data_IF_438744947823
#
_entry.id   IF_438744947823
#
_cell.length_a   1.000
_cell.length_b   1.000
_cell.length_c   1.000
_cell.angle_alpha   90.00
_cell.angle_beta   90.00
_cell.angle_gamma   90.00
#
_symmetry.space_group_name_H-M   'P 1'
#
loop_
_entity.id
_entity.type
_entity.pdbx_description
1 polymer ?
#
# COMPACT_ATOMS: atom_id res chain seq x y z
N UNK A 1 -57.71 -36.72 45.49
CA UNK A 1 -57.34 -35.04 45.63
C UNK A 1 -56.02 -35.48 44.74
N UNK A 2 -56.30 -35.30 43.31
CA UNK A 2 -54.38 -35.48 43.09
C UNK A 2 -54.74 -34.05 42.21
N UNK A 3 -53.01 -33.37 42.69
CA UNK A 3 -52.63 -31.89 41.76
C UNK A 3 -51.66 -32.75 41.38
N UNK A 4 -51.52 -32.13 40.08
CA UNK A 4 -50.29 -32.00 39.36
C UNK A 4 -50.02 -30.71 38.85
N UNK A 5 -48.67 -31.14 38.93
CA UNK A 5 -47.51 -29.79 38.52
C UNK A 5 -47.65 -29.60 37.41
N UNK A 6 -47.73 -28.90 36.39
CA UNK A 6 -47.00 -28.88 35.06
C UNK A 6 -45.89 -27.65 34.82
N UNK A 7 -44.55 -28.43 35.00
CA UNK A 7 -43.64 -27.39 35.00
C UNK A 7 -43.61 -26.93 33.27
N UNK A 8 -43.43 -25.34 33.39
CA UNK A 8 -43.25 -25.12 32.38
C UNK A 8 -41.97 -24.87 32.03
N UNK A 9 -41.47 -25.40 30.53
CA UNK A 9 -40.03 -25.24 30.38
C UNK A 9 -40.02 -24.03 29.65
N UNK A 10 -39.38 -22.81 29.82
CA UNK A 10 -39.00 -21.52 29.33
C UNK A 10 -37.59 -21.81 28.42
N UNK A 11 -37.54 -22.78 27.02
CA UNK A 11 -36.63 -22.34 25.95
C UNK A 11 -36.23 -20.87 25.76
N UNK A 12 -35.25 -20.10 25.90
CA UNK A 12 -34.72 -19.38 25.17
C UNK A 12 -33.70 -19.76 24.29
N UNK A 13 -34.72 -19.58 23.06
CA UNK A 13 -34.89 -19.65 21.74
C UNK A 13 -34.15 -18.09 21.07
N UNK A 14 -32.63 -18.03 21.48
CA UNK A 14 -32.05 -17.02 20.76
C UNK A 14 -31.67 -16.76 19.41
N UNK A 15 -33.31 -16.15 18.40
CA UNK A 15 -33.95 -16.29 17.33
C UNK A 15 -32.72 -15.28 16.61
N UNK A 16 -31.91 -16.14 15.83
CA UNK A 16 -30.94 -15.24 14.83
C UNK A 16 -31.87 -14.86 13.32
N UNK A 17 -33.19 -15.13 13.79
CA UNK A 17 -33.91 -13.94 12.57
C UNK A 17 -34.24 -13.16 12.41
N UNK A 18 -33.81 -11.83 13.70
CA UNK A 18 -34.19 -10.59 13.87
C UNK A 18 -33.00 -9.84 12.86
N UNK A 19 -32.50 -10.53 12.23
CA UNK A 19 -31.01 -9.49 11.51
C UNK A 19 -31.81 -9.39 10.01
N UNK A 20 -32.72 -10.57 9.44
CA UNK A 20 -32.63 -10.72 7.92
C UNK A 20 -34.24 -10.33 7.62
N UNK A 21 -34.55 -9.99 9.04
CA UNK A 21 -36.27 -9.36 8.55
C UNK A 21 -36.26 -7.70 7.81
N UNK A 22 -35.13 -7.11 7.66
CA UNK A 22 -35.27 -5.79 6.97
C UNK A 22 -35.01 -5.54 5.57
N UNK A 23 -34.26 -7.18 4.99
CA UNK A 23 -33.98 -7.04 3.53
C UNK A 23 -35.20 -7.67 2.66
N UNK A 24 -36.56 -7.49 2.80
CA UNK A 24 -37.63 -8.26 2.11
C UNK A 24 -38.63 -7.35 1.30
N UNK A 25 -37.59 -6.38 0.49
CA UNK A 25 -38.29 -5.28 -0.07
C UNK A 25 -37.74 -5.16 -1.07
N UNK A 26 -36.35 -5.29 -1.53
CA UNK A 26 -35.33 -5.16 -3.09
C UNK A 26 -35.65 -6.38 -3.18
N UNK A 27 -36.23 -6.56 -4.91
CA UNK A 27 -36.00 -7.74 -5.59
C UNK A 27 -34.61 -8.16 -5.55
N UNK A 28 -34.88 -9.48 -4.96
CA UNK A 28 -32.97 -9.55 -5.36
C UNK A 28 -32.82 -9.75 -6.77
N UNK A 29 -31.36 -9.22 -6.94
CA UNK A 29 -31.05 -8.95 -8.03
C UNK A 29 -30.70 -11.01 -8.56
N UNK A 30 -30.96 -11.57 -9.59
CA UNK A 30 -30.20 -12.90 -9.45
C UNK A 30 -29.07 -12.70 -9.65
N UNK A 31 -28.21 -13.18 -8.86
CA UNK A 31 -26.68 -13.92 -9.69
C UNK A 31 -26.84 -14.56 -10.60
N UNK A 32 -26.11 -14.37 -11.27
CA UNK A 32 -25.92 -14.97 -12.66
C UNK A 32 -25.00 -16.33 -12.09
N UNK A 33 -25.25 -17.21 -12.80
CA UNK A 33 -24.09 -18.71 -12.70
C UNK A 33 -22.89 -18.59 -13.29
N UNK A 34 -22.26 -17.32 -13.48
CA UNK A 34 -20.68 -17.23 -12.80
C UNK A 34 -20.04 -16.21 -11.59
N UNK A 35 -21.30 -16.04 -10.52
CA UNK A 35 -21.45 -15.48 -9.56
C UNK A 35 -21.59 -14.33 -9.55
N UNK A 36 -21.60 -13.84 -10.92
CA UNK A 36 -21.56 -11.87 -11.20
C UNK A 36 -23.27 -11.38 -10.67
N UNK A 37 -23.06 -10.08 -9.66
CA UNK A 37 -24.47 -9.63 -9.12
C UNK A 37 -24.64 -8.33 -9.82
N UNK A 38 -25.48 -8.03 -10.71
CA UNK A 38 -26.32 -6.90 -10.96
C UNK A 38 -26.71 -5.75 -9.87
N UNK A 39 -26.32 -4.87 -9.40
CA UNK A 39 -26.95 -3.93 -8.27
C UNK A 39 -27.48 -2.70 -9.12
N UNK A 40 -28.58 -2.77 -8.57
CA UNK A 40 -29.41 -1.37 -8.85
C UNK A 40 -28.61 0.07 -8.37
N UNK A 41 -28.95 0.95 -8.47
CA UNK A 41 -28.92 2.34 -8.52
C UNK A 41 -28.93 2.41 -6.82
N UNK A 42 -27.66 2.32 -6.27
CA UNK A 42 -27.60 2.61 -5.19
C UNK A 42 -26.85 4.20 -4.27
N UNK A 43 -26.96 4.90 -3.40
CA UNK A 43 -26.20 5.31 -2.60
C UNK A 43 -25.14 5.04 -1.48
N UNK A 44 -24.31 4.83 -1.49
CA UNK A 44 -23.42 4.29 -0.58
C UNK A 44 -22.63 4.94 0.47
N UNK A 45 -23.24 5.25 1.57
CA UNK A 45 -22.45 6.37 2.39
C UNK A 45 -20.80 5.88 3.05
N UNK A 46 -20.64 7.00 3.32
CA UNK A 46 -18.84 6.99 3.78
C UNK A 46 -18.60 6.52 5.43
N UNK A 47 -17.99 5.70 5.72
CA UNK A 47 -18.07 4.57 6.52
C UNK A 47 -18.01 5.04 7.78
N UNK A 48 -18.86 5.11 8.87
CA UNK A 48 -18.59 5.45 10.22
C UNK A 48 -17.54 5.11 11.32
N UNK A 49 -16.99 4.49 10.86
CA UNK A 49 -15.65 4.32 11.67
C UNK A 49 -14.87 5.20 10.86
N UNK A 50 -14.64 5.78 10.10
CA UNK A 50 -13.57 6.79 9.53
C UNK A 50 -14.33 8.18 10.11
N UNK A 51 -13.12 9.35 10.39
CA UNK A 51 -13.15 10.60 11.11
C UNK A 51 -13.67 11.35 10.46
N UNK A 52 -14.01 12.37 10.48
CA UNK A 52 -14.92 13.50 9.61
C UNK A 52 -13.45 14.11 8.74
N UNK A 53 -12.60 14.25 9.55
CA UNK A 53 -11.06 14.98 8.54
C UNK A 53 -11.42 13.58 7.59
N UNK A 54 -10.99 12.54 7.44
CA UNK A 54 -10.98 11.53 6.93
C UNK A 54 -11.88 11.71 5.30
N UNK A 55 -13.05 11.54 5.88
CA UNK A 55 -14.81 12.12 5.41
C UNK A 55 -14.29 13.41 4.22
N UNK A 56 -13.95 14.37 4.67
CA UNK A 56 -13.60 15.67 4.11
C UNK A 56 -12.85 15.59 3.15
N UNK A 57 -11.54 15.13 3.76
CA UNK A 57 -10.09 15.14 2.41
C UNK A 57 -10.69 13.62 1.37
N UNK A 58 -11.30 12.52 1.62
CA UNK A 58 -11.56 12.26 0.40
C UNK A 58 -12.75 12.89 -0.73
N UNK A 59 -13.37 13.69 -0.18
CA UNK A 59 -14.70 14.50 -1.30
C UNK A 59 -13.38 15.40 -1.63
N UNK A 60 -13.01 15.99 -0.71
CA UNK A 60 -11.85 17.18 -1.98
C UNK A 60 -11.06 16.32 -2.21
N UNK A 61 -10.39 15.02 -2.33
CA UNK A 61 -9.60 14.51 -3.25
C UNK A 61 -10.27 14.00 -4.39
N UNK A 62 -11.79 13.19 -4.19
CA UNK A 62 -12.57 12.55 -5.13
C UNK A 62 -12.70 13.79 -6.15
N UNK A 63 -13.32 15.02 -6.07
CA UNK A 63 -13.78 16.44 -6.42
C UNK A 63 -12.76 17.47 -6.96
N UNK A 64 -11.49 17.00 -6.82
CA UNK A 64 -10.35 17.94 -7.54
C UNK A 64 -10.56 17.89 -9.13
N UNK A 65 -11.44 19.33 -9.45
CA UNK A 65 -11.28 19.32 -10.84
C UNK A 65 -9.84 19.73 -11.41
N UNK A 66 -8.78 20.41 -10.65
CA UNK A 66 -7.49 20.22 -11.40
C UNK A 66 -6.67 19.18 -11.73
N UNK A 67 -6.99 17.32 -11.10
CA UNK A 67 -7.03 16.65 -11.60
C UNK A 67 -7.04 15.88 -13.34
N UNK A 68 -6.20 15.66 -13.65
CA UNK A 68 -5.29 15.57 -14.86
C UNK A 68 -6.49 14.14 -15.20
N UNK A 69 -7.35 14.59 -16.30
CA UNK A 69 -8.68 13.42 -17.11
C UNK A 69 -7.39 12.11 -17.67
N UNK A 70 -8.29 11.32 -17.36
CA UNK A 70 -7.27 9.81 -17.99
C UNK A 70 -7.26 9.99 -19.69
N UNK A 71 -5.68 9.81 -20.39
CA UNK A 71 -5.18 10.18 -21.40
C UNK A 71 -4.74 11.30 -21.16
N UNK A 72 -4.45 12.18 -20.73
CA UNK A 72 -3.57 13.26 -20.32
C UNK A 72 -1.99 13.15 -21.06
N UNK A 73 -1.66 14.05 -21.38
CA UNK A 73 -0.10 13.89 -21.31
C UNK A 73 1.43 13.61 -20.43
N UNK A 74 2.12 12.71 -20.01
CA UNK A 74 2.74 12.31 -18.95
C UNK A 74 3.41 13.74 -18.56
N UNK A 75 3.68 15.04 -19.29
CA UNK A 75 4.10 15.84 -18.57
C UNK A 75 3.07 16.47 -18.01
N UNK A 76 2.10 16.65 -18.32
CA UNK A 76 0.92 17.28 -17.68
C UNK A 76 0.27 16.67 -16.60
N UNK A 77 0.91 15.24 -16.22
CA UNK A 77 0.15 14.52 -14.86
C UNK A 77 1.86 14.61 -14.25
N UNK A 78 2.97 14.43 -14.69
CA UNK A 78 3.93 14.71 -14.17
C UNK A 78 3.50 16.10 -12.99
N UNK A 79 3.42 17.38 -13.86
CA UNK A 79 3.11 18.46 -13.69
C UNK A 79 2.50 18.94 -12.12
N UNK A 80 0.69 17.98 -12.74
CA UNK A 80 -0.10 18.13 -11.63
C UNK A 80 0.85 17.18 -10.41
N UNK A 81 1.22 15.73 -10.19
CA UNK A 81 1.54 15.66 -9.18
C UNK A 81 2.88 15.93 -8.19
N UNK A 82 3.60 16.60 -9.38
CA UNK A 82 4.47 17.20 -8.51
C UNK A 82 4.08 18.61 -7.45
N UNK A 83 3.07 19.50 -8.42
CA UNK A 83 2.65 19.93 -7.44
C UNK A 83 2.17 19.91 -6.27
N UNK A 84 1.08 18.72 -6.50
CA UNK A 84 0.59 18.18 -5.64
C UNK A 84 0.78 17.46 -3.95
N UNK A 85 2.32 16.40 -4.66
CA UNK A 85 2.81 16.02 -3.76
C UNK A 85 3.91 17.12 -3.21
N UNK A 86 4.33 18.48 -3.69
CA UNK A 86 5.03 19.94 -2.70
C UNK A 86 4.48 20.06 -1.99
N UNK A 87 3.01 20.59 -2.48
CA UNK A 87 1.90 20.77 -0.98
C UNK A 87 2.15 19.74 0.09
N UNK A 88 1.80 18.50 -0.09
CA UNK A 88 1.99 17.90 1.06
C UNK A 88 3.20 17.44 1.68
N UNK A 89 4.25 17.52 1.10
CA UNK A 89 5.89 17.81 1.51
C UNK A 89 5.75 18.86 2.47
N UNK A 90 5.13 20.52 1.92
CA UNK A 90 5.00 21.29 2.51
C UNK A 90 4.15 21.56 4.18
N UNK A 91 2.96 20.23 4.11
CA UNK A 91 2.25 19.93 5.27
C UNK A 91 3.40 19.37 5.88
N UNK A 92 3.38 17.92 5.57
CA UNK A 92 4.12 17.16 6.32
C UNK A 92 5.40 17.77 7.14
N UNK A 93 6.22 18.66 6.05
CA UNK A 93 7.08 19.36 7.04
C UNK A 93 6.66 20.23 8.27
N UNK A 94 5.83 20.97 8.12
CA UNK A 94 5.04 21.44 9.23
C UNK A 94 4.92 20.69 10.89
N UNK A 95 4.77 19.35 10.54
CA UNK A 95 4.19 18.06 11.22
C UNK A 95 5.46 17.54 11.51
N UNK A 96 6.25 17.18 10.39
CA UNK A 96 7.51 16.63 10.99
C UNK A 96 8.67 16.97 10.82
N UNK A 97 9.54 17.43 11.45
CA UNK A 97 10.54 18.12 11.94
C UNK A 97 11.92 17.28 11.29
N UNK A 98 11.97 17.33 9.87
CA UNK A 98 13.00 16.68 8.74
C UNK A 98 14.54 17.46 8.51
N UNK A 99 15.66 16.84 8.65
CA UNK A 99 16.74 17.34 7.82
C UNK A 99 16.20 16.22 6.89
N UNK A 100 16.88 17.14 5.29
CA UNK A 100 16.43 16.16 3.96
C UNK A 100 17.81 16.95 3.53
N UNK A 101 19.10 15.79 3.21
CA UNK A 101 19.76 16.06 1.74
C UNK A 101 19.50 15.08 0.51
N UNK A 102 20.00 15.38 -0.25
CA UNK A 102 19.96 14.87 -2.16
C UNK A 102 21.61 14.31 -1.41
N UNK A 103 21.70 13.22 -2.30
CA UNK A 103 22.45 12.68 -2.27
C UNK A 103 22.68 11.34 -3.43
N UNK A 104 24.08 10.48 -3.87
CA UNK A 104 23.72 9.64 -5.51
C UNK A 104 24.36 8.76 -4.77
N UNK A 105 23.66 7.49 -4.19
CA UNK A 105 23.88 6.25 -3.75
C UNK A 105 23.75 5.19 -4.52
N UNK A 106 24.76 4.28 -5.10
CA UNK A 106 24.63 3.39 -6.14
C UNK A 106 24.89 3.91 -7.49
N UNK A 107 25.27 5.11 -7.54
CA UNK A 107 25.08 5.65 -9.15
C UNK A 107 23.12 6.64 -9.09
N UNK A 108 22.31 5.96 -8.24
CA UNK A 108 21.29 6.71 -8.06
C UNK A 108 20.94 7.99 -7.57
N UNK A 109 20.02 8.95 -7.90
CA UNK A 109 19.70 10.09 -6.64
C UNK A 109 18.90 9.57 -5.75
N UNK A 110 18.67 10.27 -5.02
CA UNK A 110 18.02 9.56 -3.54
C UNK A 110 18.01 10.92 -2.65
N UNK A 111 16.93 10.93 -1.79
CA UNK A 111 17.00 11.74 -0.67
C UNK A 111 17.39 11.37 0.53
N UNK A 112 18.09 11.56 1.55
CA UNK A 112 18.03 10.82 2.65
C UNK A 112 17.82 11.67 3.47
N UNK A 113 16.84 11.49 4.12
CA UNK A 113 16.02 12.03 5.32
C UNK A 113 15.80 11.44 6.88
N UNK A 114 16.44 12.31 7.83
CA UNK A 114 16.71 11.90 9.05
C UNK A 114 15.70 12.88 10.22
N UNK A 115 15.45 12.60 10.92
CA UNK A 115 14.61 13.78 11.75
C UNK A 115 15.47 14.70 12.49
N UNK A 116 15.07 15.73 12.99
CA UNK A 116 15.76 16.78 13.08
C UNK A 116 16.41 16.72 15.16
N UNK A 117 15.25 15.91 15.34
CA UNK A 117 15.53 15.05 17.11
C UNK A 117 16.94 13.98 16.77
N UNK A 118 17.49 13.67 15.73
CA UNK A 118 18.68 12.74 15.43
C UNK A 118 17.66 11.66 15.86
N UNK A 119 18.92 10.79 15.13
CA UNK A 119 18.57 9.04 15.32
C UNK A 119 18.58 8.28 16.67
N UNK A 120 17.40 7.54 16.81
CA UNK A 120 17.83 6.77 18.35
C UNK A 120 18.83 5.84 18.43
N UNK A 121 19.23 5.82 19.58
CA UNK A 121 20.82 4.60 19.48
C UNK A 121 20.38 3.27 18.78
N UNK A 122 19.45 2.43 19.54
CA UNK A 122 18.81 1.67 18.71
C UNK A 122 18.62 1.58 17.02
N UNK A 123 18.22 3.07 16.33
CA UNK A 123 18.53 2.47 14.84
C UNK A 123 19.54 3.49 14.26
N UNK A 124 21.02 3.88 15.22
CA UNK A 124 22.47 4.24 14.28
C UNK A 124 22.72 3.50 13.37
N UNK A 125 22.54 2.08 13.05
CA UNK A 125 23.34 1.11 12.78
C UNK A 125 21.62 0.55 11.82
N UNK A 126 21.05 1.18 11.58
CA UNK A 126 19.58 0.93 11.06
C UNK A 126 19.12 1.80 9.70
N UNK A 127 18.49 1.48 8.70
CA UNK A 127 18.31 2.35 7.36
C UNK A 127 17.20 1.75 7.31
N UNK A 128 15.94 2.87 6.49
CA UNK A 128 14.85 2.15 6.15
C UNK A 128 15.57 2.78 4.11
N UNK A 129 14.73 2.11 2.96
CA UNK A 129 15.00 2.35 1.63
C UNK A 129 13.12 2.79 1.25
N UNK A 130 12.91 3.56 1.38
CA UNK A 130 11.67 4.31 0.60
C UNK A 130 11.53 4.18 -0.73
N UNK A 131 10.21 3.21 -1.34
CA UNK A 131 10.03 3.49 -2.90
C UNK A 131 8.96 4.27 -2.84
N UNK A 132 8.84 5.37 -3.27
CA UNK A 132 7.65 5.76 -3.92
C UNK A 132 6.46 5.83 -4.80
N UNK A 133 5.63 5.76 -4.50
CA UNK A 133 4.61 5.27 -5.85
C UNK A 133 4.38 6.45 -6.21
N UNK A 134 3.47 6.21 -7.19
CA UNK A 134 2.76 6.90 -8.50
C UNK A 134 3.11 6.04 -9.73
N UNK A 135 2.72 5.48 -10.07
CA UNK A 135 2.12 3.89 -10.68
C UNK A 135 3.45 3.79 -12.07
N UNK A 136 4.79 4.03 -10.87
CA UNK A 136 5.52 3.86 -12.14
C UNK A 136 6.28 5.39 -13.04
N UNK A 137 5.47 6.20 -13.53
CA UNK A 137 5.45 7.40 -14.15
C UNK A 137 5.47 8.70 -13.53
N UNK A 138 5.41 9.03 -12.12
CA UNK A 138 5.64 10.01 -11.52
C UNK A 138 5.62 9.39 -10.30
N UNK A 139 6.71 11.13 -9.01
CA UNK A 139 6.81 10.91 -7.85
C UNK A 139 8.01 11.01 -7.32
N UNK A 140 9.32 10.91 -8.33
CA UNK A 140 10.13 11.20 -8.07
C UNK A 140 10.64 12.49 -6.97
N UNK A 141 11.72 12.57 -6.06
CA UNK A 141 11.87 13.83 -4.84
C UNK A 141 10.37 13.79 -4.25
N UNK A 142 9.37 14.47 -4.57
CA UNK A 142 8.33 15.04 -4.05
C UNK A 142 7.77 13.90 -3.92
N UNK A 143 7.36 12.66 -4.27
CA UNK A 143 6.43 11.75 -4.00
C UNK A 143 7.61 10.56 -2.79
N UNK A 144 8.68 10.52 -3.29
CA UNK A 144 9.50 10.00 -2.20
C UNK A 144 9.24 10.81 -0.54
N UNK A 145 9.79 12.02 -0.62
CA UNK A 145 9.51 12.74 0.48
C UNK A 145 8.51 13.05 1.25
N UNK A 146 7.13 12.53 0.77
CA UNK A 146 5.71 12.57 1.36
C UNK A 146 5.92 11.20 2.02
N UNK A 147 6.25 10.21 1.58
CA UNK A 147 6.03 8.59 2.29
C UNK A 147 7.26 8.58 3.31
N UNK A 148 8.27 9.46 3.16
CA UNK A 148 9.73 9.16 4.24
C UNK A 148 9.73 10.26 5.36
N UNK A 149 9.15 11.31 5.14
CA UNK A 149 9.19 11.99 6.55
C UNK A 149 8.93 11.65 7.94
N UNK A 150 7.15 11.76 7.55
CA UNK A 150 6.40 10.97 8.81
C UNK A 150 7.26 9.80 9.32
N UNK A 151 7.45 8.49 8.39
CA UNK A 151 7.82 6.99 8.89
C UNK A 151 9.92 7.81 9.81
N UNK A 152 10.48 8.49 8.49
CA UNK A 152 12.05 9.09 9.49
C UNK A 152 11.67 9.77 10.89
N UNK A 153 10.51 10.44 10.91
CA UNK A 153 10.64 11.29 12.41
C UNK A 153 9.91 10.32 13.23
N UNK A 154 8.78 9.65 13.21
CA UNK A 154 8.07 8.97 14.23
C UNK A 154 9.39 7.65 14.53
N UNK A 155 9.60 6.87 13.44
CA UNK A 155 10.55 6.01 13.76
C UNK A 155 11.53 6.41 14.47
N UNK A 156 12.42 7.45 14.55
CA UNK A 156 13.43 8.21 14.95
C UNK A 156 14.71 7.36 14.02
N UNK A 157 14.44 7.03 12.86
CA UNK A 157 15.62 6.47 11.76
C UNK A 157 16.06 7.31 10.28
N UNK A 158 16.84 6.75 9.88
CA UNK A 158 17.38 7.49 8.82
C UNK A 158 16.46 6.39 7.39
N UNK A 159 15.84 7.09 6.54
CA UNK A 159 15.04 7.08 5.13
C UNK A 159 16.26 7.29 3.82
N UNK A 160 15.70 6.75 3.24
CA UNK A 160 16.70 6.89 2.06
C UNK A 160 15.72 6.62 1.02
N UNK A 161 15.11 7.67 0.21
CA UNK A 161 14.07 7.43 -0.75
C UNK A 161 14.76 7.43 -1.93
N UNK A 162 14.29 6.89 -3.13
CA UNK A 162 15.15 6.85 -4.16
C UNK A 162 14.44 6.97 -5.48
N UNK A 163 15.08 7.52 -6.15
CA UNK A 163 14.61 8.17 -7.46
C UNK A 163 14.86 7.22 -8.59
N UNK A 164 13.84 6.42 -8.55
CA UNK A 164 13.72 5.17 -9.73
C UNK A 164 13.58 5.41 -10.82
N UNK A 165 13.55 5.06 -12.17
CA UNK A 165 14.12 5.14 -13.69
C UNK A 165 12.06 4.77 -13.49
N UNK A 166 11.73 5.50 -14.31
CA UNK A 166 10.07 5.80 -14.60
C UNK A 166 9.74 5.47 -15.64
N UNK A 167 8.68 5.28 -16.22
CA UNK A 167 7.85 5.11 -17.88
C UNK A 167 7.19 6.79 -18.13
N UNK A 168 7.37 6.70 -19.20
CA UNK A 168 7.58 5.97 -20.33
C UNK A 168 8.78 5.63 -21.43
N UNK A 169 9.88 6.49 -20.38
CA UNK A 169 11.63 6.52 -20.94
C UNK A 169 12.17 5.35 -20.22
N UNK A 170 11.60 4.70 -19.67
CA UNK A 170 12.40 3.26 -19.09
C UNK A 170 11.51 2.21 -18.51
N UNK A 171 11.10 0.98 -18.88
CA UNK A 171 9.68 0.09 -18.58
C UNK A 171 10.71 -1.28 -17.58
N UNK A 172 10.46 -1.77 -17.18
CA UNK A 172 10.55 -3.31 -16.06
C UNK A 172 12.09 -3.58 -16.80
N UNK A 173 12.95 -3.92 -16.42
CA UNK A 173 13.18 -4.00 -14.93
C UNK A 173 13.78 -3.01 -14.42
N UNK A 174 13.78 -2.12 -15.06
CA UNK A 174 14.68 -0.58 -14.92
C UNK A 174 14.81 -0.12 -13.31
N UNK A 175 13.57 -0.17 -13.08
CA UNK A 175 13.24 0.78 -11.27
C UNK A 175 13.83 -0.36 -9.98
N UNK A 176 13.63 -1.41 -10.67
CA UNK A 176 14.16 -2.41 -9.37
C UNK A 176 15.75 -2.99 -9.56
N UNK A 177 16.37 -2.76 -10.79
CA UNK A 177 17.50 -2.78 -11.11
C UNK A 177 18.49 -1.26 -10.29
N UNK A 178 17.72 -0.03 -10.54
CA UNK A 178 17.83 0.73 -9.14
C UNK A 178 18.16 0.83 -7.81
N UNK A 179 16.82 -0.12 -7.48
CA UNK A 179 16.87 -0.27 -5.95
C UNK A 179 18.26 -1.19 -5.71
N UNK A 180 18.44 -2.07 -6.76
CA UNK A 180 19.51 -3.31 -6.59
C UNK A 180 20.15 -2.66 -6.10
N UNK A 181 20.85 -1.29 -6.80
CA UNK A 181 22.22 -0.88 -7.23
C UNK A 181 22.28 -0.17 -5.86
N UNK A 182 21.69 0.83 -5.08
CA UNK A 182 21.04 1.53 -4.17
C UNK A 182 21.18 0.25 -2.91
N UNK A 183 20.37 -0.53 -3.28
CA UNK A 183 21.00 -1.45 -1.71
C UNK A 183 22.21 -2.29 -1.70
N UNK A 184 22.57 -2.49 -2.67
CA UNK A 184 24.21 -3.14 -3.38
C UNK A 184 25.37 -2.29 -2.27
N UNK A 185 25.27 -0.74 -2.32
CA UNK A 185 25.83 0.14 -2.23
C UNK A 185 25.85 0.21 -0.68
N UNK A 186 24.67 0.20 0.04
CA UNK A 186 24.19 0.47 1.52
C UNK A 186 24.60 -1.14 1.91
N UNK A 187 24.79 -2.16 1.39
CA UNK A 187 25.25 -3.23 2.00
C UNK A 187 26.80 -3.65 2.12
N UNK A 188 27.95 -2.32 1.83
CA UNK A 188 29.18 -1.92 2.21
C UNK A 188 29.16 -1.10 3.92
N UNK A 189 28.07 -0.62 3.94
CA UNK A 189 27.75 0.02 5.45
C UNK A 189 27.04 -0.56 6.49
N UNK A 190 25.73 -1.30 6.05
CA UNK A 190 24.88 -1.92 6.88
C UNK A 190 25.06 -3.61 6.72
N UNK A 191 24.76 -4.23 7.69
CA UNK A 191 24.58 -5.46 7.45
C UNK A 191 23.20 -5.67 6.94
N UNK A 192 22.26 -6.83 6.17
CA UNK A 192 21.21 -7.10 5.35
C UNK A 192 20.01 -6.88 6.38
N UNK A 193 20.22 -7.59 7.74
CA UNK A 193 19.07 -7.82 8.95
C UNK A 193 18.48 -6.24 9.26
N UNK A 194 19.90 -5.29 8.90
CA UNK A 194 19.70 -3.83 9.67
C UNK A 194 19.60 -2.77 8.35
N UNK A 195 18.89 -3.33 7.29
CA UNK A 195 18.04 -2.71 6.05
C UNK A 195 16.86 -3.21 6.14
N UNK A 196 15.76 -2.53 6.10
CA UNK A 196 14.23 -2.20 5.62
C UNK A 196 14.16 -1.49 4.35
N UNK A 197 13.10 -2.07 3.78
CA UNK A 197 12.35 -1.39 2.61
C UNK A 197 10.91 -1.30 2.37
N UNK A 198 10.49 -0.22 2.18
CA UNK A 198 8.96 -0.27 2.08
C UNK A 198 8.67 0.56 0.89
N UNK A 199 7.02 0.98 0.44
CA UNK A 199 6.62 1.35 -0.25
C UNK A 199 5.01 1.74 -0.80
N UNK A 200 4.46 2.74 -1.19
CA UNK A 200 3.32 2.83 -1.34
C UNK A 200 2.83 2.71 -2.65
N UNK A 201 1.59 1.67 -3.10
CA UNK A 201 0.87 1.52 -4.84
C UNK A 201 2.18 1.21 -5.64
N UNK A 202 2.78 1.76 -6.60
CA UNK A 202 3.64 1.47 -7.45
C UNK A 202 5.15 1.06 -6.50
N UNK A 203 5.56 2.15 -5.75
CA UNK A 203 6.52 1.63 -4.83
C UNK A 203 5.97 0.00 -3.59
N UNK A 204 4.99 -0.03 -3.64
CA UNK A 204 4.82 -1.13 -2.59
C UNK A 204 5.32 -2.82 -3.82
N UNK A 205 4.68 -2.44 -4.55
CA UNK A 205 5.08 -3.46 -5.68
C UNK A 205 6.23 -3.64 -6.08
N UNK A 206 6.46 -2.21 -6.68
CA UNK A 206 8.76 -2.24 -6.53
C UNK A 206 9.25 -2.75 -5.58
N UNK A 207 8.73 -2.80 -4.31
CA UNK A 207 9.36 -3.57 -3.01
C UNK A 207 9.06 -4.92 -2.98
N UNK A 208 8.40 -6.00 -3.54
CA UNK A 208 8.43 -6.67 -3.66
C UNK A 208 9.21 -7.51 -4.79
N UNK A 209 9.01 -6.82 -6.15
CA UNK A 209 9.71 -7.00 -7.12
C UNK A 209 11.17 -7.03 -6.68
N UNK A 210 11.80 -5.74 -6.06
CA UNK A 210 12.92 -5.71 -5.85
C UNK A 210 13.49 -6.94 -4.72
N UNK A 211 12.93 -7.61 -3.95
CA UNK A 211 13.65 -8.47 -3.15
C UNK A 211 13.39 -10.05 -4.01
N UNK A 212 12.37 -10.70 -5.06
CA UNK A 212 12.49 -10.90 -6.11
C UNK A 212 13.75 -10.92 -6.70
N UNK A 213 14.21 -9.60 -7.25
CA UNK A 213 15.75 -9.55 -8.10
C UNK A 213 16.36 -9.49 -7.39
N UNK A 214 16.57 -9.03 -5.72
CA UNK A 214 17.88 -9.89 -4.77
C UNK A 214 18.12 -11.15 -5.05
N UNK A 215 16.80 -11.70 -5.14
CA UNK A 215 17.73 -13.39 -5.02
C UNK A 215 17.87 -14.20 -6.27
N UNK A 216 17.63 -13.28 -7.42
CA UNK A 216 17.95 -13.26 -8.91
C UNK A 216 19.61 -13.40 -9.13
N UNK A 217 19.87 -11.93 -8.39
CA UNK A 217 21.20 -11.15 -8.26
C UNK A 217 22.14 -12.11 -7.43
N UNK A 218 21.98 -13.15 -6.23
CA UNK A 218 22.51 -13.37 -5.02
C UNK A 218 22.78 -12.44 -4.45
N UNK A 219 21.80 -11.03 -4.39
CA UNK A 219 21.96 -9.97 -2.86
C UNK A 219 21.56 -10.95 -1.67
N UNK A 220 21.86 -10.51 -0.30
CA UNK A 220 20.93 -11.18 0.25
C UNK A 220 19.95 -10.28 0.77
N UNK A 221 18.75 -11.22 1.66
CA UNK A 221 17.61 -10.34 1.80
C UNK A 221 17.11 -9.28 2.53
N UNK A 222 16.97 -8.48 2.52
CA UNK A 222 16.60 -7.45 3.75
C UNK A 222 16.12 -8.02 5.24
N UNK A 223 16.27 -7.47 6.41
CA UNK A 223 15.80 -7.70 7.69
C UNK A 223 14.32 -7.66 7.35
N UNK A 224 13.42 -6.93 7.01
CA UNK A 224 11.90 -6.55 6.67
C UNK A 224 11.42 -6.11 5.59
N UNK A 225 10.51 -5.53 5.23
CA UNK A 225 9.71 -5.20 4.10
C UNK A 225 8.62 -4.93 4.58
N UNK A 226 7.93 -3.16 4.04
CA UNK A 226 6.44 -3.54 4.26
C UNK A 226 5.86 -3.09 2.35
N UNK A 227 4.83 -3.65 2.34
CA UNK A 227 4.01 -3.21 1.07
C UNK A 227 2.57 -2.27 1.34
N UNK A 228 2.57 -1.31 0.77
CA UNK A 228 1.53 -0.02 1.35
C UNK A 228 0.51 -0.24 0.08
N UNK A 229 -0.69 -0.13 0.36
CA UNK A 229 -1.60 0.19 -1.07
C UNK A 229 -1.16 -0.87 -2.49
N UNK A 230 -0.07 -1.71 -2.26
CA UNK A 230 0.56 -2.18 -3.27
C UNK A 230 0.98 -3.73 -3.08
N UNK A 231 1.42 -5.12 -3.47
CA UNK A 231 1.37 -6.32 -3.16
C UNK A 231 2.56 -6.66 -4.19
N UNK A 232 2.90 -8.26 -3.55
CA UNK A 232 3.49 -9.09 -4.55
C UNK A 232 2.48 -10.16 -5.73
N UNK A 233 0.85 -9.48 -5.60
CA UNK A 233 0.44 -9.86 -6.81
C UNK A 233 -0.04 -8.75 -7.89
N UNK A 234 -0.75 -9.08 -8.85
CA UNK A 234 -0.89 -7.64 -9.62
C UNK A 234 -2.63 -7.09 -9.36
N UNK A 235 -2.97 -6.10 -9.13
CA UNK A 235 -3.95 -5.51 -8.76
C UNK A 235 -4.95 -6.24 -9.85
N UNK A 236 -6.08 -6.97 -9.06
CA UNK A 236 -6.97 -7.74 -9.24
C UNK A 236 -7.92 -8.25 -8.55
N UNK A 237 -9.14 -8.73 -8.46
CA UNK A 237 -10.16 -9.10 -7.59
C UNK A 237 -11.40 -8.28 -7.28
N UNK A 238 -12.22 -8.22 -6.19
CA UNK A 238 -13.52 -7.21 -6.37
C UNK A 238 -13.18 -6.17 -5.68
N UNK A 239 -12.07 -5.79 -5.16
CA UNK A 239 -11.99 -4.02 -5.12
C UNK A 239 -11.61 -3.38 -5.84
N UNK A 240 -10.85 -4.18 -7.08
CA UNK A 240 -10.10 -3.78 -8.52
C UNK A 240 -12.04 -3.26 -9.36
N UNK A 241 -12.46 -3.95 -8.83
CA UNK A 241 -13.88 -3.29 -9.38
C UNK A 241 -14.59 -2.31 -8.47
N UNK A 242 -14.58 -2.41 -7.35
CA UNK A 242 -16.26 -1.73 -6.44
C UNK A 242 -15.10 -0.53 -5.65
N UNK A 243 -13.87 -0.64 -5.74
CA UNK A 243 -13.26 0.51 -5.24
C UNK A 243 -13.71 1.93 -6.07
N UNK A 244 -13.05 1.79 -7.44
CA UNK A 244 -13.17 2.90 -8.26
C UNK A 244 -14.79 3.17 -8.70
N UNK A 245 -16.01 2.63 -8.07
CA UNK A 245 -17.06 3.34 -7.97
C UNK A 245 -17.61 3.49 -6.63
N UNK A 246 -17.03 3.27 -5.44
CA UNK A 246 -16.66 4.04 -4.61
C UNK A 246 -15.79 5.36 -4.26
N UNK A 247 -15.06 5.68 -5.14
CA UNK A 247 -14.32 6.66 -4.79
C UNK A 247 -15.04 7.38 -6.07
N UNK A 248 -16.53 7.31 -6.33
CA UNK A 248 -16.80 8.02 -7.63
C UNK A 248 -16.88 7.94 -9.41
N UNK A 249 -15.89 7.05 -9.25
CA UNK A 249 -15.54 6.98 -10.83
C UNK A 249 -16.60 6.25 -11.70
N UNK A 250 -16.53 6.36 -13.07
CA UNK A 250 -17.32 6.03 -14.10
C UNK A 250 -16.83 4.63 -13.81
N UNK A 251 -18.11 3.67 -14.20
CA UNK A 251 -17.71 2.06 -14.30
C UNK A 251 -16.60 1.87 -15.47
N UNK A 252 -15.22 1.47 -15.05
CA UNK A 252 -14.11 0.53 -15.68
C UNK A 252 -15.09 -0.41 -16.75
N UNK A 253 -14.72 -0.78 -18.19
CA UNK A 253 -15.43 -2.00 -18.56
C UNK A 253 -14.60 -3.26 -18.34
N UNK A 254 -13.58 -2.66 -17.22
CA UNK A 254 -12.51 -4.22 -17.09
C UNK A 254 -11.78 -3.79 -15.84
N UNK A 255 -11.84 -4.52 -14.65
CA UNK A 255 -10.56 -4.35 -13.37
C UNK A 255 -9.49 -3.37 -14.12
N UNK A 256 -9.00 -2.34 -12.79
CA UNK A 256 -7.58 -1.91 -13.24
C UNK A 256 -6.37 -3.24 -13.28
N UNK A 257 -5.42 -3.18 -13.94
CA UNK A 257 -4.46 -4.08 -13.82
C UNK A 257 -3.11 -3.21 -13.72
N UNK A 258 -2.44 -3.59 -12.72
CA UNK A 258 -1.16 -3.00 -12.91
C UNK A 258 -0.09 -3.23 -14.75
N UNK A 259 -0.52 -3.72 -15.39
CA UNK A 259 -0.11 -4.46 -16.81
C UNK A 259 -0.59 -3.32 -17.85
N UNK A 260 -1.59 -2.83 -17.32
CA UNK A 260 -2.04 -1.51 -18.19
C UNK A 260 -0.85 -0.24 -17.98
N UNK A 261 -0.09 -0.70 -16.69
CA UNK A 261 0.64 0.53 -16.93
C UNK A 261 1.66 0.40 -18.35
N UNK A 262 2.40 1.51 -18.56
CA UNK A 262 3.65 1.47 -19.67
C UNK A 262 4.61 0.91 -19.16
N UNK A 263 4.91 0.73 -17.77
CA UNK A 263 6.18 0.24 -17.25
C UNK A 263 6.33 -1.23 -17.14
N UNK A 264 5.17 -1.98 -17.63
CA UNK A 264 5.00 -3.11 -18.07
C UNK A 264 4.91 -3.51 -18.64
N UNK A 265 4.78 -2.45 -19.97
CA UNK A 265 4.83 -3.11 -21.62
C UNK A 265 5.24 -4.02 -21.56
N UNK A 266 4.65 -5.06 -22.45
CA UNK A 266 5.56 -6.50 -23.21
C UNK A 266 6.06 -7.26 -22.32
N UNK A 267 5.77 -7.52 -20.82
CA UNK A 267 6.31 -8.03 -19.81
C UNK A 267 4.90 -9.56 -19.42
N UNK A 268 5.76 -10.53 -19.70
CA UNK A 268 5.21 -11.88 -19.19
C UNK A 268 4.42 -11.34 -18.37
N UNK A 269 3.06 -11.67 -17.59
CA UNK A 269 2.03 -11.59 -16.84
C UNK A 269 2.55 -12.30 -15.68
N UNK A 270 2.91 -13.43 -16.01
CA UNK A 270 3.53 -14.81 -15.02
C UNK A 270 4.92 -14.74 -14.51
N UNK A 271 5.82 -13.98 -15.08
CA UNK A 271 7.37 -13.83 -14.48
C UNK A 271 7.25 -13.19 -12.97
N UNK A 272 7.30 -14.17 -12.31
CA UNK A 272 7.24 -14.11 -10.79
C UNK A 272 8.29 -13.05 -10.67
N UNK A 273 9.69 -12.56 -11.40
CA UNK A 273 10.59 -10.93 -10.79
C UNK A 273 9.35 -10.20 -11.34
N UNK A 274 8.24 -10.53 -12.40
CA UNK A 274 7.15 -8.54 -11.81
C UNK A 274 6.33 -9.36 -10.77
N UNK A 275 5.36 -10.21 -10.38
CA UNK A 275 4.57 -10.31 -9.34
C UNK A 275 4.92 -12.07 -8.58
N UNK A 276 5.93 -11.46 -7.59
CA UNK A 276 6.39 -12.91 -6.67
C UNK A 276 5.06 -14.07 -6.26
N UNK A 277 4.07 -13.00 -6.37
CA UNK A 277 3.32 -14.32 -6.06
C UNK A 277 3.08 -15.04 -6.78
N UNK A 278 3.36 -15.33 -8.32
CA UNK A 278 3.10 -16.21 -9.12
C UNK A 278 3.95 -17.68 -8.33
N UNK A 279 5.34 -17.68 -7.76
CA UNK A 279 6.43 -18.46 -7.73
C UNK A 279 5.84 -18.84 -5.93
N UNK A 280 5.48 -19.53 -5.52
CA UNK A 280 5.87 -19.75 -3.70
C UNK A 280 7.74 -20.26 -3.04
N UNK A 281 8.28 -20.92 -4.69
CA UNK A 281 9.96 -20.54 -3.93
C UNK A 281 10.62 -19.06 -4.13
N UNK A 282 10.09 -18.36 -4.65
CA UNK A 282 10.13 -16.89 -4.90
C UNK A 282 9.71 -16.36 -3.43
N UNK A 283 8.46 -16.28 -3.01
CA UNK A 283 8.04 -15.79 -1.63
C UNK A 283 8.35 -16.23 -0.32
N UNK A 284 8.91 -17.54 -0.77
CA UNK A 284 9.34 -18.34 0.49
C UNK A 284 10.87 -17.87 0.99
N UNK A 285 11.33 -16.94 0.42
CA UNK A 285 12.53 -16.31 0.40
C UNK A 285 12.58 -14.74 0.86
N UNK A 286 10.77 -14.07 1.28
CA UNK A 286 11.07 -13.09 1.78
C UNK A 286 11.49 -13.00 2.92
N UNK A 287 11.49 -11.82 3.50
CA UNK A 287 11.52 -11.40 5.14
C UNK A 287 10.64 -10.90 5.69
N UNK A 288 10.00 -11.06 6.74
CA UNK A 288 8.38 -10.35 7.55
C UNK A 288 8.26 -9.35 6.78
N UNK A 289 7.39 -9.69 6.67
CA UNK A 289 6.28 -8.59 5.81
C UNK A 289 5.24 -7.94 6.50
N UNK A 290 5.37 -6.34 6.34
CA UNK A 290 4.26 -5.78 7.02
C UNK A 290 3.26 -5.33 5.88
N UNK A 291 1.75 -5.21 5.47
CA UNK A 291 0.84 -5.35 4.57
C UNK A 291 -0.09 -4.05 5.46
N UNK A 292 -0.37 -3.08 4.53
CA UNK A 292 -1.31 -2.12 4.92
C UNK A 292 -1.82 -1.70 3.42
N UNK A 293 -3.60 -1.63 3.84
CA UNK A 293 -4.72 -1.40 2.51
C UNK A 293 -5.53 -0.58 3.62
N UNK A 294 -6.90 0.47 2.38
CA UNK A 294 -7.82 0.44 3.24
C UNK A 294 -8.72 -0.51 2.31
N UNK A 295 -10.32 -0.45 3.49
CA UNK A 295 -11.61 -0.89 2.07
C UNK A 295 -12.36 -0.43 1.14
N UNK A 296 -11.32 0.85 0.82
CA UNK A 296 -11.51 1.99 -0.39
C UNK A 296 -10.16 1.68 -1.57
N UNK A 297 -10.02 0.91 -1.10
CA UNK A 297 -8.65 1.13 -1.68
C UNK A 297 -8.35 0.11 -2.92
N UNK A 298 -8.29 0.04 -4.26
CA UNK A 298 -8.57 -1.06 -5.63
C UNK A 298 -7.80 -2.34 -4.86
N UNK A 299 -6.43 -1.87 -4.95
CA UNK A 299 -5.41 -2.86 -4.42
C UNK A 299 -5.49 -3.59 -3.01
N UNK A 300 -6.74 -3.86 -2.30
CA UNK A 300 -6.98 -4.38 -1.12
C UNK A 300 -7.31 -5.99 -1.40
N UNK A 301 -8.03 -6.29 -2.74
CA UNK A 301 -7.70 -7.80 -2.59
C UNK A 301 -6.55 -8.29 -3.34
N UNK A 302 -5.46 -7.18 -3.89
CA UNK A 302 -4.21 -8.43 -4.20
C UNK A 302 -3.42 -8.13 -3.06
N UNK A 303 -3.43 -7.27 -2.30
CA UNK A 303 -2.95 -6.93 -0.46
C UNK A 303 -3.17 -8.16 0.41
N UNK A 304 -4.91 -8.45 0.59
CA UNK A 304 -5.27 -9.78 0.94
C UNK A 304 -4.35 -11.13 0.29
N UNK A 305 -4.64 -10.98 -0.69
CA UNK A 305 -4.33 -12.06 -1.67
C UNK A 305 -2.97 -12.63 -1.27
N UNK A 306 -2.08 -11.45 -1.52
CA UNK A 306 -0.24 -11.37 -1.26
C UNK A 306 -0.33 -12.00 0.31
N UNK A 307 -0.49 -11.61 1.10
CA UNK A 307 -0.77 -12.11 2.78
C UNK A 307 -1.00 -13.34 2.97
N UNK A 308 -1.90 -13.97 2.38
CA UNK A 308 -2.71 -15.14 2.22
C UNK A 308 -1.29 -15.87 1.72
N UNK A 309 -0.60 -15.35 0.29
CA UNK A 309 0.30 -16.72 -0.02
C UNK A 309 1.68 -16.48 0.45
N UNK A 310 2.13 -15.31 1.09
CA UNK A 310 3.39 -15.29 2.02
C UNK A 310 2.88 -16.49 3.47
N UNK A 311 2.05 -16.30 4.11
CA UNK A 311 1.61 -17.29 5.12
C UNK A 311 1.65 -18.52 4.20
N UNK A 312 0.88 -19.04 3.47
CA UNK A 312 1.33 -20.36 2.50
C UNK A 312 2.79 -20.97 2.26
N UNK A 313 3.49 -19.26 2.14
CA UNK A 313 4.91 -20.19 1.72
C UNK A 313 5.96 -20.18 3.65
N UNK A 314 5.24 -19.92 4.26
CA UNK A 314 5.66 -19.73 5.66
C UNK A 314 6.34 -19.03 6.27
N UNK A 315 6.57 -17.33 5.57
CA UNK A 315 6.70 -16.33 5.61
C UNK A 315 5.45 -15.35 6.46
N UNK A 316 6.89 -14.72 7.55
CA UNK A 316 6.26 -13.97 8.86
C UNK A 316 5.35 -12.87 7.78
N UNK A 317 4.02 -12.65 7.98
CA UNK A 317 3.50 -11.36 7.50
C UNK A 317 2.58 -10.64 8.69
N UNK A 318 2.70 -9.58 8.46
CA UNK A 318 1.59 -9.03 9.12
C UNK A 318 0.23 -7.96 8.68
N UNK A 319 -0.80 -8.23 7.97
CA UNK A 319 -1.91 -7.07 7.65
C UNK A 319 -2.66 -6.13 7.99
N UNK A 320 -2.75 -5.59 7.94
CA UNK A 320 -3.36 -3.68 8.39
C UNK A 320 -4.17 -3.64 7.22
N UNK A 321 -5.88 -3.70 7.45
CA UNK A 321 -6.85 -2.96 6.89
C UNK A 321 -7.72 -2.38 7.22
N UNK A 322 -7.60 -0.73 7.07
CA UNK A 322 -8.41 0.84 7.63
C UNK A 322 -9.61 0.80 6.52
N UNK A 323 -10.71 0.73 7.56
CA UNK A 323 -12.28 0.98 6.91
C UNK A 323 -12.19 2.25 6.67
N UNK A 324 -13.22 2.33 5.48
CA UNK A 324 -13.46 4.09 4.99
C UNK A 324 -12.08 4.61 4.22
N UNK A 325 -10.85 3.91 4.24
CA UNK A 325 -9.85 4.34 3.97
C UNK A 325 -9.41 4.22 2.25
N UNK A 326 -9.22 5.24 1.32
CA UNK A 326 -9.08 4.89 -0.24
C UNK A 326 -7.66 4.61 -0.27
N UNK A 327 -7.22 4.91 -1.47
CA UNK A 327 -6.14 4.20 -2.34
C UNK A 327 -5.03 5.18 -1.50
N UNK A 328 -3.55 4.83 -1.16
CA UNK A 328 -2.87 5.61 -0.68
C UNK A 328 -3.49 6.71 0.36
N UNK A 329 -3.77 6.49 1.12
CA UNK A 329 -4.50 7.63 2.35
C UNK A 329 -3.71 8.14 3.05
N UNK A 330 -2.25 7.26 3.88
CA UNK A 330 -1.24 7.09 4.37
C UNK A 330 -0.12 8.55 3.64
N UNK A 331 -0.37 9.64 2.81
CA UNK A 331 0.13 10.19 2.04
C UNK A 331 -0.36 11.74 3.14
N UNK A 332 -1.66 11.47 3.61
CA UNK A 332 -1.98 12.82 4.21
C UNK A 332 -1.88 13.29 5.28
N UNK A 333 -0.87 14.02 6.41
CA UNK A 333 -0.40 14.16 7.38
C UNK A 333 -1.17 14.38 8.31
N UNK A 334 -2.56 15.33 8.23
CA UNK A 334 -4.02 15.90 8.99
C UNK A 334 -4.89 14.47 9.71
N UNK A 335 -4.62 13.39 8.36
CA UNK A 335 -5.89 12.23 9.22
C UNK A 335 -5.27 11.60 9.68
N UNK A 336 -6.19 11.32 11.20
CA UNK A 336 -5.98 10.45 12.27
C UNK A 336 -5.85 9.19 11.81
N UNK A 337 -6.34 8.34 11.09
CA UNK A 337 -5.44 7.31 10.04
C UNK A 337 -4.53 7.29 9.26
N UNK A 338 -3.90 8.36 9.65
CA UNK A 338 -2.43 7.92 7.97
C UNK A 338 -1.80 7.99 9.23
N UNK A 339 -1.84 8.86 11.00
CA UNK A 339 -1.07 8.48 11.90
C UNK A 339 -0.84 7.29 12.52
N UNK A 340 -1.97 6.26 12.68
CA UNK A 340 -1.92 4.98 13.83
C UNK A 340 -1.11 4.27 12.24
N UNK A 341 -1.15 3.79 10.91
CA UNK A 341 0.27 3.12 10.20
C UNK A 341 1.16 3.80 10.36
N UNK A 342 1.80 4.99 10.36
CA UNK A 342 3.20 5.74 10.66
C UNK A 342 3.23 4.67 11.98
N UNK A 343 2.70 4.65 12.99
CA UNK A 343 3.45 3.80 14.21
C UNK A 343 3.08 2.65 14.11
N UNK A 344 2.52 1.93 12.98
CA UNK A 344 2.71 0.20 13.12
C UNK A 344 3.50 0.30 12.38
N UNK A 345 3.77 0.98 11.11
CA UNK A 345 5.45 0.92 10.27
C UNK A 345 6.42 0.92 11.12
N UNK A 346 6.83 2.07 11.45
CA UNK A 346 7.86 2.11 12.91
C UNK A 346 8.01 1.57 13.92
N UNK A 347 6.99 0.68 14.94
CA UNK A 347 6.92 -0.40 15.49
C UNK A 347 7.66 -1.64 14.74
N UNK A 348 6.93 -2.09 13.50
CA UNK A 348 7.10 -3.35 12.87
C UNK A 348 8.89 -3.28 12.64
N UNK A 349 9.71 -1.78 11.78
CA UNK A 349 11.07 -2.28 11.68
C UNK A 349 11.97 -2.10 12.68
N UNK A 350 11.13 -1.75 14.04
CA UNK A 350 11.66 -1.87 14.99
C UNK A 350 12.05 -3.40 15.84
N UNK A 351 11.22 -3.81 15.61
CA UNK A 351 11.16 -5.60 15.80
C UNK A 351 12.06 -6.10 14.78
N UNK A 352 11.82 -5.87 13.52
CA UNK A 352 12.24 -7.30 12.61
C UNK A 352 13.78 -6.09 12.05
N UNK A 353 14.25 -5.52 12.25
CA UNK A 353 15.40 -5.10 11.87
C UNK A 353 16.50 -5.14 12.96
N UNK A 354 17.80 -5.99 12.72
CA UNK A 354 18.76 -6.23 13.50
C UNK A 354 19.25 -5.11 14.22
N UNK A 355 20.22 -5.55 15.70
CA UNK A 355 21.37 -4.47 16.03
C UNK A 355 22.41 -4.31 15.42
#
# INVERSE_FOLDING_TARGET
MRLTSAMCRRGVGLSLGAFLACISTLAATPVDPSGAVSLPAVSIPYSIFASDEARRQFVESMMDPSAPPPGSSIEATRSFYDAFNSNLVSRMRKRYAAVIKTERIGGVNTDVVTPVQGISPENQKRVLINLHGGAFMWGAHSGGLVESIPIAVIGKIKVITIDYREAPEYHFPAASEDVAAVYGALLKTYKPSQIGIYGCSAGGILTAESVAAFGAKGLPRPGAIGTFCGSAVDVKGDSAFIAPILDGQLFAEKPLSAFDLLYFKDVDPNDPMVFPGASTTVLARFPPTLLITGTRDFAMSSVVRSHELLTQAHVESELHVYDGMWHAFLIFPELPESNAPYSVIAHFFKQHLGQ
#
